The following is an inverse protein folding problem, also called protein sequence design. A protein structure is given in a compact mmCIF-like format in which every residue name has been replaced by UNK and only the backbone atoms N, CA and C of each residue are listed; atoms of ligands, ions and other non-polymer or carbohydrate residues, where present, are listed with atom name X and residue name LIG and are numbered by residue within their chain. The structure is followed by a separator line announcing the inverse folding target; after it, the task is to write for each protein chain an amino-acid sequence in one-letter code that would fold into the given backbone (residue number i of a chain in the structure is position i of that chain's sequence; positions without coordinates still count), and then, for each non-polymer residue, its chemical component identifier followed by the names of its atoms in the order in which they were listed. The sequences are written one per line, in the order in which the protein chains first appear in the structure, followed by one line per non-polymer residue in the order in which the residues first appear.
data_IF_217016194285
#
_entry.id   IF_217016194285
#
_cell.length_a   1.000
_cell.length_b   1.000
_cell.length_c   1.000
_cell.angle_alpha   90.00
_cell.angle_beta   90.00
_cell.angle_gamma   90.00
#
_symmetry.space_group_name_H-M   'P 1'
#
loop_
_entity.id
_entity.type
_entity.pdbx_description
1 polymer ?
#
# COMPACT_ATOMS: atom_id res chain seq x y z
N UNK A 1 5.83 -5.65 27.60
CA UNK A 1 6.22 -6.02 26.29
C UNK A 1 5.54 -5.59 25.01
N UNK A 2 6.31 -4.46 24.65
CA UNK A 2 6.13 -4.22 23.46
C UNK A 2 6.40 -3.99 22.32
N UNK A 3 6.31 -5.10 21.87
CA UNK A 3 6.52 -5.94 20.81
C UNK A 3 5.48 -5.41 19.46
N UNK A 4 5.64 -5.33 18.43
CA UNK A 4 4.68 -4.67 17.41
C UNK A 4 5.09 -5.59 16.55
N UNK A 5 3.99 -6.47 16.27
CA UNK A 5 3.91 -7.61 15.45
C UNK A 5 3.88 -6.67 13.74
N UNK A 6 4.35 -7.06 12.75
CA UNK A 6 3.89 -6.85 11.23
C UNK A 6 2.66 -6.73 11.32
N UNK A 7 1.99 -5.64 10.62
CA UNK A 7 0.36 -5.66 10.07
C UNK A 7 0.57 -4.66 8.55
N UNK A 8 -0.05 -5.46 7.83
CA UNK A 8 0.01 -5.52 5.99
C UNK A 8 -0.23 -4.12 6.02
N UNK A 9 -0.02 -3.45 4.88
CA UNK A 9 -0.91 -1.86 4.73
C UNK A 9 -2.40 -1.92 4.84
N UNK A 10 -2.45 -2.98 4.17
CA UNK A 10 -4.71 -2.86 4.31
C UNK A 10 -4.79 -3.32 5.96
N UNK A 11 -4.39 -3.85 6.57
CA UNK A 11 -4.99 -4.30 7.93
C UNK A 11 -4.26 -2.65 8.73
N UNK A 12 -3.17 -2.25 8.44
CA UNK A 12 -3.13 -0.82 8.96
C UNK A 12 -4.03 0.86 8.53
N UNK A 13 -4.65 0.44 7.17
CA UNK A 13 -5.45 0.98 6.71
C UNK A 13 -7.00 1.15 7.54
N UNK A 14 -7.42 -0.40 7.94
CA UNK A 14 -8.73 -0.48 8.70
C UNK A 14 -8.51 -0.08 9.89
N UNK A 15 -7.40 -0.30 10.50
CA UNK A 15 -7.41 0.26 11.73
C UNK A 15 -7.47 2.07 12.27
N UNK A 16 -6.89 2.57 11.03
CA UNK A 16 -6.57 4.23 11.53
C UNK A 16 -8.02 4.87 10.63
N UNK A 17 -8.20 4.49 9.37
CA UNK A 17 -9.40 5.09 8.84
C UNK A 17 -10.78 4.83 9.46
N UNK A 18 -11.93 5.56 8.91
CA UNK A 18 -13.23 5.53 9.27
C UNK A 18 -13.63 4.08 8.33
N UNK A 19 -14.21 3.52 8.53
CA UNK A 19 -14.84 2.21 7.57
C UNK A 19 -15.22 2.40 6.64
N UNK A 20 -15.10 2.06 5.50
CA UNK A 20 -15.57 2.28 3.84
C UNK A 20 -15.04 3.43 3.83
N UNK A 21 -14.36 4.28 4.12
CA UNK A 21 -13.91 5.94 3.73
C UNK A 21 -13.06 6.19 2.70
N UNK A 22 -11.72 4.91 2.61
CA UNK A 22 -10.68 4.90 2.15
C UNK A 22 -10.92 4.82 0.37
N UNK A 23 -10.56 5.83 -0.34
CA UNK A 23 -10.46 5.74 -1.85
C UNK A 23 -8.96 5.62 -2.36
N UNK A 24 -8.41 4.42 -3.03
CA UNK A 24 -7.32 4.40 -3.09
C UNK A 24 -6.67 5.18 -4.70
N UNK A 25 -6.01 6.04 -4.51
CA UNK A 25 -5.74 6.41 -5.10
C UNK A 25 -4.35 5.67 -6.27
N UNK A 26 -3.75 6.26 -7.66
CA UNK A 26 -2.80 5.69 -8.68
C UNK A 26 -2.67 3.84 -8.77
N UNK A 27 -3.93 3.54 -8.65
CA UNK A 27 -4.51 2.74 -9.04
C UNK A 27 -3.93 2.20 -10.69
N UNK A 28 -3.45 1.58 -10.94
CA UNK A 28 -2.81 0.88 -12.40
C UNK A 28 -2.00 1.80 -13.14
N UNK A 29 -1.20 2.45 -12.48
CA UNK A 29 0.21 2.98 -12.68
C UNK A 29 0.79 1.49 -13.40
N UNK A 30 0.80 1.57 -14.54
CA UNK A 30 2.10 0.44 -15.31
C UNK A 30 3.36 1.18 -15.06
N UNK A 31 3.95 0.60 -13.79
CA UNK A 31 4.99 0.72 -13.37
C UNK A 31 6.38 1.05 -14.98
N UNK A 32 6.37 1.95 -15.61
CA UNK A 32 7.50 2.40 -16.68
C UNK A 32 8.72 1.94 -15.99
N UNK A 33 9.94 0.56 -16.01
CA UNK A 33 11.13 1.09 -15.13
C UNK A 33 12.06 2.09 -15.85
N UNK A 34 12.37 3.35 -16.08
CA UNK A 34 13.32 4.15 -16.32
C UNK A 34 14.73 4.02 -16.25
N UNK A 35 14.84 3.04 -15.06
CA UNK A 35 15.94 2.92 -14.74
C UNK A 35 16.45 1.56 -15.34
N UNK A 36 15.49 0.60 -15.42
CA UNK A 36 16.03 -0.80 -16.11
C UNK A 36 16.58 -1.73 -15.43
N UNK A 37 16.04 -1.41 -13.79
CA UNK A 37 16.52 -2.19 -12.74
C UNK A 37 16.95 -3.52 -13.26
N UNK A 38 17.63 -4.52 -12.99
CA UNK A 38 17.60 -5.76 -13.21
C UNK A 38 16.54 -6.47 -11.85
N UNK A 39 15.52 -7.20 -12.19
CA UNK A 39 14.97 -8.03 -11.48
C UNK A 39 14.04 -7.26 -11.08
N UNK A 40 13.29 -6.02 -11.09
CA UNK A 40 12.65 -5.11 -10.50
C UNK A 40 11.32 -5.52 -10.76
N UNK A 41 10.78 -5.75 -12.45
CA UNK A 41 9.71 -6.82 -12.78
C UNK A 41 9.16 -8.34 -12.18
N UNK A 42 10.64 -9.22 -11.80
CA UNK A 42 10.15 -10.17 -11.26
C UNK A 42 9.86 -10.14 -10.21
N UNK A 43 10.61 -8.81 -8.79
CA UNK A 43 9.97 -8.43 -7.74
C UNK A 43 8.90 -8.15 -7.59
N UNK A 44 8.23 -7.66 -8.76
CA UNK A 44 6.69 -7.07 -8.86
C UNK A 44 6.14 -7.99 -8.94
N UNK A 45 6.18 -9.03 -9.93
CA UNK A 45 4.98 -9.80 -10.21
C UNK A 45 5.17 -10.80 -8.91
N UNK A 46 6.08 -11.54 -8.07
CA UNK A 46 6.47 -12.12 -6.68
C UNK A 46 5.90 -11.66 -5.83
N UNK A 47 5.56 -9.83 -5.94
CA UNK A 47 5.03 -9.05 -4.31
C UNK A 47 3.55 -8.90 -4.95
N UNK A 48 3.40 -8.85 -6.01
CA UNK A 48 1.79 -9.07 -6.46
C UNK A 48 0.95 -10.37 -6.10
N UNK A 49 1.62 -11.66 -6.53
CA UNK A 49 1.28 -12.83 -6.08
C UNK A 49 1.22 -12.93 -4.71
N UNK A 50 2.17 -12.46 -3.73
CA UNK A 50 2.05 -12.70 -2.28
C UNK A 50 0.87 -11.88 -1.32
N UNK A 51 0.84 -10.31 -2.03
CA UNK A 51 0.37 -9.14 -1.37
C UNK A 51 -0.92 -8.86 -2.02
N UNK A 52 -1.47 -9.23 -3.23
CA UNK A 52 -2.04 -8.74 -4.01
C UNK A 52 -2.50 -6.74 -4.25
N UNK A 53 -0.76 -6.13 -3.97
CA UNK A 53 -0.68 -4.82 -4.15
C UNK A 53 -0.15 -4.92 -5.70
N UNK A 54 -0.15 -3.60 -5.99
CA UNK A 54 0.65 -3.58 -7.62
C UNK A 54 1.74 -2.48 -7.08
N UNK A 55 1.92 -2.48 -6.11
CA UNK A 55 2.96 -1.30 -6.05
C UNK A 55 3.14 -1.43 -4.19
N UNK A 56 4.49 -1.06 -3.89
CA UNK A 56 5.05 -1.24 -2.86
C UNK A 56 4.96 -0.13 -1.49
N UNK A 57 3.30 0.93 -2.42
CA UNK A 57 3.31 2.01 -1.34
C UNK A 57 1.26 1.67 -1.47
N UNK A 58 0.70 1.96 -0.47
CA UNK A 58 -0.44 2.03 -0.40
C UNK A 58 -0.96 3.13 -0.35
N UNK A 59 -1.00 3.87 -1.47
CA UNK A 59 -1.62 5.67 -1.28
C UNK A 59 -3.52 5.75 -1.89
N UNK A 60 -3.52 6.88 -0.87
CA UNK A 60 -5.37 7.34 -1.00
C UNK A 60 -5.40 8.54 -0.27
N UNK A 61 -7.22 8.71 -0.36
CA UNK A 61 -7.76 9.43 0.73
C UNK A 61 -8.46 8.52 1.63
N UNK A 62 -8.79 9.23 2.65
CA UNK A 62 -10.01 8.42 3.42
C UNK A 62 -10.11 9.53 4.73
N UNK A 63 -11.55 9.50 5.66
CA UNK A 63 -11.19 9.83 7.14
C UNK A 63 -11.43 9.46 7.88
N UNK A 64 -10.79 10.11 8.78
CA UNK A 64 -10.44 9.93 10.30
C UNK A 64 -10.99 10.63 11.17
N UNK A 65 -11.98 10.00 11.89
CA UNK A 65 -13.14 10.62 12.94
C UNK A 65 -13.41 11.99 11.90
N UNK A 66 -14.09 11.50 10.65
CA UNK A 66 -14.92 12.75 9.80
C UNK A 66 -13.76 13.53 9.04
N UNK A 67 -12.50 13.53 9.44
CA UNK A 67 -11.63 14.43 8.77
C UNK A 67 -10.89 13.93 7.45
N UNK A 68 -11.09 14.69 5.95
CA UNK A 68 -10.16 14.29 4.82
C UNK A 68 -8.76 14.12 5.47
N UNK A 69 -8.32 13.16 5.28
CA UNK A 69 -7.11 12.96 4.69
C UNK A 69 -6.21 12.29 3.82
N UNK A 70 -5.39 12.67 3.24
CA UNK A 70 -4.14 11.60 2.15
C UNK A 70 -3.31 10.83 3.22
N UNK A 71 -3.16 9.82 2.82
CA UNK A 71 -2.23 8.83 3.49
C UNK A 71 -1.68 8.01 2.41
N UNK A 72 -0.35 7.89 3.24
CA UNK A 72 0.77 6.64 2.24
C UNK A 72 1.13 5.84 2.86
N UNK A 73 1.16 4.54 3.21
CA UNK A 73 1.03 3.63 3.56
C UNK A 73 2.24 2.07 2.91
N UNK A 74 3.48 2.27 3.58
CA UNK A 74 4.84 1.66 2.91
C UNK A 74 3.82 0.12 3.42
N UNK A 75 3.96 -0.50 2.54
CA UNK A 75 4.36 -2.16 2.51
C UNK A 75 5.36 -3.20 3.42
N UNK A 76 6.05 -3.49 4.07
CA UNK A 76 7.33 -3.94 4.36
C UNK A 76 7.30 -5.44 3.71
N UNK A 77 6.01 -6.08 3.38
CA UNK A 77 6.23 -7.26 2.42
C UNK A 77 6.62 -6.81 1.18
N UNK A 78 7.17 -6.03 0.59
CA UNK A 78 7.29 -5.21 -0.73
C UNK A 78 9.17 -6.24 -1.04
#
# INVERSE_FOLDING_TARGET
CGYTFRISAKERLALTVDPASFEEMFTGIETTDPLNFPNYKKKLAAVREMTGLDEAVLTGTALIKGQKVALGIMDSNF
#
